data_IF_437854619844
#
_entry.id   IF_437854619844
#
_cell.length_a   1.000
_cell.length_b   1.000
_cell.length_c   1.000
_cell.angle_alpha   90.00
_cell.angle_beta   90.00
_cell.angle_gamma   90.00
#
_symmetry.space_group_name_H-M   'P 1'
#
loop_
_entity.id
_entity.type
_entity.pdbx_description
1 polymer ?
#
# COMPACT_ATOMS: atom_id res chain seq x y z
N UNK A 1 4.73 -3.24 13.84
CA UNK A 1 4.71 -4.89 13.52
C UNK A 1 5.79 -5.06 13.87
N UNK A 2 7.15 -6.05 14.12
CA UNK A 2 7.52 -6.35 15.20
C UNK A 2 7.17 -6.67 15.91
N UNK A 3 7.25 -5.70 17.04
CA UNK A 3 6.79 -5.43 18.48
C UNK A 3 5.50 -5.92 18.89
N UNK A 4 4.33 -5.94 17.68
CA UNK A 4 3.09 -6.17 17.67
C UNK A 4 3.07 -7.64 17.55
N UNK A 5 3.55 -7.95 16.44
CA UNK A 5 3.72 -9.83 16.47
C UNK A 5 4.24 -10.33 17.41
N UNK A 6 5.38 -9.98 17.91
CA UNK A 6 5.89 -10.38 19.34
C UNK A 6 4.76 -10.40 20.21
N UNK A 7 3.93 -9.57 20.49
CA UNK A 7 2.88 -9.56 21.34
C UNK A 7 1.52 -10.33 21.59
N UNK A 8 1.42 -10.92 19.90
CA UNK A 8 0.67 -12.14 19.71
C UNK A 8 -0.62 -10.98 19.17
N UNK A 9 -0.32 -9.65 18.83
CA UNK A 9 -1.19 -8.59 18.11
C UNK A 9 -1.65 -8.91 16.36
N UNK A 10 -2.48 -8.77 15.85
CA UNK A 10 -2.60 -8.75 14.49
C UNK A 10 -2.33 -7.59 13.88
N UNK A 11 -1.72 -7.56 12.49
CA UNK A 11 -0.88 -5.74 12.24
C UNK A 11 -1.65 -6.15 10.88
N UNK A 12 -1.76 -4.91 10.79
CA UNK A 12 -2.07 -4.16 9.26
C UNK A 12 -1.19 -3.58 8.53
N UNK A 13 -0.93 -3.85 7.17
CA UNK A 13 0.06 -3.10 6.37
C UNK A 13 -0.30 -1.97 5.62
N UNK A 14 -0.61 -1.07 6.17
CA UNK A 14 -1.35 0.33 5.10
C UNK A 14 -0.44 0.89 4.39
N UNK A 15 0.45 0.56 3.39
CA UNK A 15 0.97 0.86 1.94
C UNK A 15 0.63 0.43 1.02
N UNK A 16 1.21 1.05 -0.21
CA UNK A 16 0.78 0.81 -1.47
C UNK A 16 0.99 -0.62 -1.82
N UNK A 17 2.21 -1.31 -1.26
CA UNK A 17 2.47 -2.25 -1.61
C UNK A 17 2.53 -2.60 -3.00
N UNK A 18 2.71 -2.39 -4.08
CA UNK A 18 2.72 -2.30 -5.48
C UNK A 18 3.16 -3.28 -6.24
N UNK A 19 4.11 -3.80 -5.55
CA UNK A 19 5.63 -4.70 -6.71
C UNK A 19 5.76 -5.98 -5.55
N UNK A 20 6.06 -7.01 -6.12
CA UNK A 20 6.86 -8.50 -5.19
C UNK A 20 7.86 -7.62 -4.10
N UNK A 21 8.67 -6.91 -4.82
CA UNK A 21 9.85 -6.76 -3.57
C UNK A 21 9.50 -5.53 -2.17
N UNK A 22 8.40 -4.62 -2.23
CA UNK A 22 8.16 -3.92 -1.38
C UNK A 22 7.25 -5.30 -0.13
N UNK A 23 6.59 -6.34 -0.93
CA UNK A 23 5.59 -7.03 -0.41
C UNK A 23 6.62 -7.85 0.81
N UNK A 24 7.70 -8.26 0.15
CA UNK A 24 8.90 -9.59 0.29
C UNK A 24 8.87 -8.99 1.69
N UNK A 25 9.37 -7.44 1.65
CA UNK A 25 9.62 -6.74 3.42
C UNK A 25 8.91 -7.62 4.62
N UNK A 26 7.56 -7.67 4.17
CA UNK A 26 6.76 -7.82 5.55
C UNK A 26 6.31 -9.59 5.24
N UNK A 27 6.76 -10.35 4.16
CA UNK A 27 6.84 -12.07 3.87
C UNK A 27 8.07 -12.69 4.81
N UNK A 28 9.19 -11.52 5.22
CA UNK A 28 9.81 -12.34 5.60
C UNK A 28 9.77 -11.97 7.12
N UNK A 29 9.09 -10.36 7.47
CA UNK A 29 8.83 -10.31 8.65
C UNK A 29 7.66 -11.74 9.60
N UNK A 30 6.83 -12.04 8.83
CA UNK A 30 5.83 -12.65 8.74
C UNK A 30 5.87 -14.01 9.05
N UNK A 31 7.07 -14.66 8.68
CA UNK A 31 8.12 -16.02 8.75
C UNK A 31 8.60 -16.03 9.84
N UNK A 32 9.16 -14.66 10.27
CA UNK A 32 9.89 -15.02 11.92
C UNK A 32 9.18 -15.21 12.91
N UNK A 33 7.31 -14.37 12.56
CA UNK A 33 7.07 -14.77 14.43
C UNK A 33 6.19 -15.76 13.64
N UNK A 34 6.52 -17.22 12.45
CA UNK A 34 5.11 -18.05 12.04
C UNK A 34 3.78 -17.29 12.15
N UNK A 35 3.63 -15.47 11.63
CA UNK A 35 2.17 -15.16 11.21
C UNK A 35 1.63 -15.94 10.32
N UNK A 36 0.17 -16.12 10.06
CA UNK A 36 -0.35 -15.91 8.84
C UNK A 36 -0.38 -14.88 7.97
N UNK A 37 -0.80 -14.80 6.61
CA UNK A 37 -0.41 -13.24 5.98
C UNK A 37 -1.66 -13.63 5.11
N UNK A 38 -2.55 -12.26 4.98
CA UNK A 38 -3.46 -12.42 4.47
C UNK A 38 -3.33 -11.17 3.53
N UNK A 39 -3.74 -11.28 1.74
CA UNK A 39 -3.13 -10.32 0.78
C UNK A 39 -4.47 -8.93 0.47
N UNK A 40 -5.00 -8.23 0.79
CA UNK A 40 -6.22 -7.29 0.31
C UNK A 40 -5.59 -6.47 -1.01
N UNK A 41 -5.62 -7.20 -2.30
CA UNK A 41 -5.53 -6.21 -3.57
C UNK A 41 -6.90 -5.43 -3.76
N UNK A 42 -6.90 -4.01 -3.53
CA UNK A 42 -7.72 -3.16 -4.02
C UNK A 42 -7.95 -2.70 -5.78
N UNK A 43 -8.48 -3.65 -6.48
CA UNK A 43 -9.32 -3.35 -7.75
C UNK A 43 -9.97 -1.82 -8.23
N UNK A 44 -9.42 -0.84 -7.54
CA UNK A 44 -10.32 0.26 -8.18
C UNK A 44 -9.95 0.72 -9.40
N UNK A 45 -10.81 0.74 -10.07
CA UNK A 45 -10.69 1.86 -11.46
C UNK A 45 -9.92 2.78 -10.83
N UNK A 46 -8.82 2.95 -11.95
CA UNK A 46 -7.75 3.91 -11.97
C UNK A 46 -8.09 5.25 -12.83
N UNK A 47 -9.33 5.44 -13.30
CA UNK A 47 -9.70 6.58 -13.57
C UNK A 47 -10.66 6.80 -12.40
N UNK A 48 -11.11 5.96 -11.47
CA UNK A 48 -11.90 6.55 -10.54
C UNK A 48 -10.83 7.14 -9.11
N UNK A 49 -9.47 6.59 -9.31
CA UNK A 49 -8.45 6.86 -8.64
C UNK A 49 -7.55 7.98 -9.00
N UNK A 50 -7.81 8.45 -10.06
CA UNK A 50 -7.33 9.79 -10.66
C UNK A 50 -8.43 11.04 -10.23
N UNK A 51 -9.73 10.66 -10.70
CA UNK A 51 -10.70 11.55 -9.87
C UNK A 51 -10.71 11.74 -8.56
N UNK A 52 -10.51 10.73 -7.61
CA UNK A 52 -10.46 11.03 -5.99
C UNK A 52 -9.40 11.63 -5.84
N UNK A 53 -8.03 11.58 -6.23
CA UNK A 53 -6.85 12.18 -6.01
C UNK A 53 -7.04 13.89 -6.61
N UNK A 54 -8.11 13.97 -7.69
CA UNK A 54 -7.64 15.75 -8.11
C UNK A 54 -9.04 16.48 -7.28
N UNK A 55 -9.82 15.68 -6.43
CA UNK A 55 -10.82 16.23 -5.73
C UNK A 55 -10.38 16.41 -4.59
N UNK A 56 -8.72 15.64 -3.99
CA UNK A 56 -8.61 15.49 -2.73
C UNK A 56 -8.00 16.78 -2.51
N UNK A 57 -8.21 16.84 -1.37
CA UNK A 57 -7.37 18.39 -0.08
C UNK A 57 -6.67 17.82 1.21
N UNK A 58 -5.98 18.80 1.46
CA UNK A 58 -5.22 18.23 3.05
C UNK A 58 -4.33 17.16 2.90
N UNK A 59 -4.30 16.25 2.03
CA UNK A 59 -3.16 15.06 1.88
C UNK A 59 -2.03 15.54 2.61
N UNK A 60 -0.79 14.47 3.73
CA UNK A 60 -0.08 15.03 4.30
C UNK A 60 0.83 15.21 3.68
N UNK A 61 0.91 14.64 3.08
CA UNK A 61 1.96 14.65 1.84
C UNK A 61 2.01 15.29 1.08
N UNK A 62 1.07 16.05 0.44
CA UNK A 62 0.61 17.13 -0.65
C UNK A 62 0.09 15.77 -1.77
N UNK A 63 0.17 14.39 -2.10
CA UNK A 63 -0.68 13.50 -2.90
C UNK A 63 -1.53 14.09 -3.39
N UNK A 64 -2.21 14.81 -3.68
CA UNK A 64 -3.22 15.50 -4.29
C UNK A 64 -3.40 16.40 -5.74
N UNK A 65 -4.05 16.86 -6.60
CA UNK A 65 -4.30 17.23 -7.54
C UNK A 65 -3.26 16.59 -8.73
N UNK A 66 -2.97 17.42 -9.50
CA UNK A 66 -2.08 16.97 -10.25
C UNK A 66 -0.66 16.18 -10.36
N UNK A 67 -0.11 16.55 -9.03
CA UNK A 67 1.22 16.18 -8.45
C UNK A 67 0.39 14.73 -8.40
N UNK A 68 -0.39 14.41 -7.42
CA UNK A 68 -0.89 12.99 -7.27
C UNK A 68 -1.13 12.22 -8.15
N UNK A 69 -1.62 12.75 -8.97
CA UNK A 69 -1.83 11.88 -10.19
C UNK A 69 -1.08 11.49 -10.89
N UNK A 70 0.66 12.01 -10.66
CA UNK A 70 1.52 11.70 -11.08
C UNK A 70 2.42 10.77 -10.55
N UNK A 71 1.94 10.63 -9.44
CA UNK A 71 2.21 9.52 -8.19
C UNK A 71 1.41 8.00 -8.57
N UNK A 72 0.37 8.04 -9.15
CA UNK A 72 -0.90 7.33 -9.23
C UNK A 72 -0.06 6.63 -10.91
N UNK A 73 0.60 7.13 -11.74
CA UNK A 73 0.78 6.71 -12.82
C UNK A 73 2.16 6.25 -12.63
N UNK A 74 3.15 6.60 -11.75
CA UNK A 74 4.52 5.94 -11.01
C UNK A 74 4.13 4.82 -10.54
N UNK A 75 3.14 4.64 -10.05
CA UNK A 75 3.00 3.28 -8.77
C UNK A 75 2.27 2.04 -9.51
N UNK A 76 1.23 2.75 -10.72
CA UNK A 76 0.74 2.02 -11.87
C UNK A 76 1.98 1.34 -12.98
N UNK A 77 2.88 1.75 -13.47
CA UNK A 77 3.71 1.44 -14.02
C UNK A 77 4.76 0.37 -13.68
N UNK A 78 4.76 0.19 -12.05
CA UNK A 78 5.35 -0.49 -11.16
C UNK A 78 4.75 -1.71 -10.79
N UNK A 79 3.11 -1.53 -11.27
CA UNK A 79 2.54 -2.87 -10.43
C UNK A 79 2.51 -3.91 -10.52
N UNK A 80 2.53 -4.87 -9.94
CA UNK A 80 2.64 -6.42 -10.17
C UNK A 80 2.01 -6.92 -9.64
N UNK A 81 1.09 -7.90 -9.69
CA UNK A 81 0.15 -8.56 -9.08
C UNK A 81 0.61 -9.56 -8.17
#
# INVERSE_FOLDING_TARGET
TRNALAQGADVVIDRCNFDKRQRETWLRIARQFHADVYCLELKTNLALCRARIMNRHDHPTQVQGTFGTTVLDRQKAQYQP
#
